data_IF_982567105138
#
_entry.id   IF_982567105138
#
_cell.length_a   1.000
_cell.length_b   1.000
_cell.length_c   1.000
_cell.angle_alpha   90.00
_cell.angle_beta   90.00
_cell.angle_gamma   90.00
#
_symmetry.space_group_name_H-M   'P 1'
#
loop_
_entity.id
_entity.type
_entity.pdbx_description
1 polymer ?
#
# COMPACT_ATOMS: atom_id res chain seq x y z
N UNK A 1 -12.58 1.60 28.09
CA UNK A 1 -12.04 0.55 27.09
C UNK A 1 -10.57 -0.18 27.82
N UNK A 2 -10.44 -1.47 28.31
CA UNK A 2 -9.36 -1.92 29.21
C UNK A 2 -7.75 -1.67 28.07
N UNK A 3 -7.21 -0.55 28.40
CA UNK A 3 -5.91 -0.62 27.70
C UNK A 3 -5.40 -1.91 27.09
N UNK A 4 -4.71 -1.82 26.23
CA UNK A 4 -3.81 -2.82 26.22
C UNK A 4 -2.05 -2.99 27.07
N UNK A 5 -1.50 -3.87 27.49
CA UNK A 5 -0.32 -3.95 28.30
C UNK A 5 0.67 -3.78 27.57
N UNK A 6 1.57 -3.15 27.75
CA UNK A 6 2.49 -3.45 26.57
C UNK A 6 4.03 -4.08 26.96
N UNK A 7 4.82 -4.68 26.52
CA UNK A 7 6.08 -4.66 26.94
C UNK A 7 6.84 -3.46 27.12
N UNK A 8 7.51 -3.22 28.15
CA UNK A 8 9.03 -2.14 28.36
C UNK A 8 9.84 -2.75 27.40
N UNK A 9 10.80 -1.80 27.02
CA UNK A 9 11.96 -1.84 26.49
C UNK A 9 13.28 -3.16 26.30
N UNK A 10 13.43 -3.57 27.33
CA UNK A 10 13.76 -4.72 28.18
C UNK A 10 13.48 -6.15 27.34
N UNK A 11 12.24 -5.99 28.03
CA UNK A 11 11.04 -7.24 28.03
C UNK A 11 11.05 -7.24 26.58
N UNK A 12 10.58 -6.24 25.34
CA UNK A 12 10.58 -6.36 24.10
C UNK A 12 11.66 -7.19 23.52
N UNK A 13 13.21 -6.48 24.14
CA UNK A 13 14.33 -7.58 23.30
C UNK A 13 14.12 -8.55 23.82
N UNK A 14 13.49 -9.05 24.86
CA UNK A 14 13.77 -10.37 25.38
C UNK A 14 12.88 -11.19 24.30
N UNK A 15 11.51 -10.46 23.99
CA UNK A 15 10.63 -11.55 23.23
C UNK A 15 10.83 -11.75 22.08
N UNK A 16 11.78 -10.32 21.00
CA UNK A 16 12.48 -10.84 20.32
C UNK A 16 13.67 -11.71 20.12
N UNK A 17 14.47 -11.79 20.59
CA UNK A 17 15.45 -12.74 20.83
C UNK A 17 14.99 -14.38 21.53
N UNK A 18 14.06 -14.47 22.15
CA UNK A 18 13.03 -15.67 22.27
C UNK A 18 12.33 -15.79 21.22
N UNK A 19 12.09 -15.28 20.37
CA UNK A 19 11.35 -16.31 18.88
C UNK A 19 12.07 -17.14 18.11
N UNK A 20 10.96 -18.59 18.54
CA UNK A 20 11.38 -19.48 17.70
C UNK A 20 11.16 -19.16 16.23
N UNK A 21 12.29 -20.51 15.86
CA UNK A 21 12.78 -20.76 14.18
C UNK A 21 11.05 -20.82 13.61
N UNK A 22 9.72 -21.33 14.01
CA UNK A 22 8.57 -21.41 13.80
C UNK A 22 8.22 -19.79 13.63
N UNK A 23 7.84 -19.17 14.49
CA UNK A 23 7.77 -17.59 14.69
C UNK A 23 8.67 -16.81 13.44
N UNK A 24 9.67 -16.69 13.36
CA UNK A 24 10.51 -16.80 12.24
C UNK A 24 9.60 -17.11 10.60
N UNK A 25 10.16 -18.01 10.84
CA UNK A 25 9.30 -18.50 9.37
C UNK A 25 7.93 -17.80 8.53
N UNK A 26 6.93 -18.25 10.19
CA UNK A 26 5.56 -17.28 10.18
C UNK A 26 5.82 -15.38 9.66
N UNK A 27 6.82 -14.89 9.99
CA UNK A 27 6.88 -13.77 9.73
C UNK A 27 7.76 -13.44 8.66
N UNK A 28 8.19 -14.39 7.67
CA UNK A 28 9.17 -13.92 6.71
C UNK A 28 8.23 -14.81 5.82
N UNK A 29 7.03 -15.55 6.11
CA UNK A 29 6.22 -15.82 4.97
C UNK A 29 5.55 -14.88 4.79
N UNK A 30 5.00 -14.10 5.85
CA UNK A 30 4.11 -12.84 5.80
C UNK A 30 4.46 -11.95 4.85
N UNK A 31 6.22 -11.56 5.08
CA UNK A 31 6.89 -10.59 4.49
C UNK A 31 6.86 -10.86 3.24
N UNK A 32 7.45 -11.70 2.81
CA UNK A 32 6.71 -11.92 1.20
C UNK A 32 5.59 -12.15 0.34
N UNK A 33 4.59 -11.92 0.96
CA UNK A 33 3.18 -12.01 0.95
C UNK A 33 3.04 -10.46 0.75
N UNK A 34 3.30 -9.23 1.84
CA UNK A 34 3.38 -8.09 1.49
C UNK A 34 3.74 -7.44 0.06
N UNK A 35 5.54 -7.78 -0.02
CA UNK A 35 6.44 -8.50 -1.28
C UNK A 35 5.84 -8.05 -2.35
N UNK A 36 4.91 -9.16 -2.13
CA UNK A 36 4.61 -9.50 -3.86
C UNK A 36 2.94 -8.76 -3.78
N UNK A 37 2.20 -9.03 -2.62
CA UNK A 37 1.04 -8.16 -2.58
C UNK A 37 1.27 -6.78 -3.20
N UNK A 38 2.45 -6.23 -2.66
CA UNK A 38 2.29 -4.39 -2.70
C UNK A 38 3.44 -4.25 -3.48
N UNK A 39 4.21 -5.48 -4.51
CA UNK A 39 5.02 -4.90 -5.44
C UNK A 39 6.51 -4.04 -4.62
N UNK A 40 6.96 -4.56 -3.63
CA UNK A 40 7.48 -4.05 -3.19
C UNK A 40 9.11 -3.83 -3.35
N UNK A 41 10.05 -2.96 -3.67
CA UNK A 41 11.23 -2.79 -4.20
C UNK A 41 12.93 -3.85 -2.98
N UNK A 42 11.84 -3.77 -1.99
CA UNK A 42 13.06 -4.75 -0.96
C UNK A 42 12.34 -6.08 -0.93
N UNK A 43 13.51 -6.83 -0.29
CA UNK A 43 13.57 -7.93 0.04
C UNK A 43 12.42 -8.45 1.33
N UNK A 44 11.97 -10.14 1.95
CA UNK A 44 11.14 -10.43 2.73
C UNK A 44 12.20 -9.70 3.96
N UNK A 45 13.20 -10.42 3.79
CA UNK A 45 14.23 -10.27 5.14
C UNK A 45 14.48 -8.66 5.17
N UNK A 46 14.63 -7.88 4.28
CA UNK A 46 14.59 -6.55 4.60
C UNK A 46 13.79 -5.92 5.57
N UNK A 47 12.08 -6.04 5.19
CA UNK A 47 10.84 -5.64 5.47
C UNK A 47 10.58 -6.36 7.35
N UNK A 48 11.30 -7.43 7.48
CA UNK A 48 11.05 -8.32 8.39
C UNK A 48 12.19 -7.41 9.43
N UNK A 49 13.36 -7.16 9.24
CA UNK A 49 14.05 -6.69 10.10
C UNK A 49 14.14 -5.20 10.16
N UNK A 50 13.63 -4.16 9.24
CA UNK A 50 13.16 -3.40 9.62
C UNK A 50 11.46 -2.99 10.85
N UNK A 51 10.91 -4.32 11.06
CA UNK A 51 10.28 -4.16 11.75
C UNK A 51 10.99 -4.83 13.05
N UNK A 52 11.65 -5.41 13.17
CA UNK A 52 12.59 -5.72 14.48
C UNK A 52 13.50 -4.56 14.86
N UNK A 53 14.31 -3.50 14.32
CA UNK A 53 14.94 -2.93 14.42
C UNK A 53 13.81 -1.49 14.86
N UNK A 54 12.99 -1.55 14.10
CA UNK A 54 11.55 -0.40 14.90
C UNK A 54 10.72 -0.73 16.43
N UNK A 55 10.66 -2.11 16.43
CA UNK A 55 10.58 -2.86 17.99
C UNK A 55 11.55 -2.11 18.75
N UNK A 56 12.94 -2.67 18.82
CA UNK A 56 14.02 -2.21 19.40
C UNK A 56 14.41 -0.72 19.71
N UNK A 57 13.83 0.09 18.42
CA UNK A 57 13.99 1.60 18.78
C UNK A 57 12.96 1.95 19.97
N UNK A 58 11.94 1.27 20.38
CA UNK A 58 10.86 1.61 20.69
C UNK A 58 9.72 2.32 20.27
N UNK A 59 10.08 2.35 18.82
CA UNK A 59 8.56 3.12 17.85
C UNK A 59 7.71 2.25 17.44
N UNK A 60 7.46 1.39 17.95
CA UNK A 60 6.33 -0.03 18.31
C UNK A 60 6.51 -0.59 19.11
N UNK A 61 5.33 -0.80 19.63
CA UNK A 61 5.20 -1.51 21.19
C UNK A 61 4.79 -2.65 20.70
N UNK A 62 5.31 -3.46 21.22
CA UNK A 62 4.72 -4.71 21.71
C UNK A 62 3.37 -5.50 22.91
N UNK A 63 2.35 -5.67 22.41
CA UNK A 63 1.03 -5.66 23.05
C UNK A 63 1.23 -7.41 24.01
N UNK A 64 1.47 -7.07 25.49
CA UNK A 64 1.78 -8.25 26.58
C UNK A 64 0.49 -9.61 26.12
N UNK A 65 -0.66 -9.17 25.45
CA UNK A 65 -1.62 -10.09 25.41
C UNK A 65 -1.49 -10.67 23.85
N UNK A 66 -0.72 -10.60 23.05
CA UNK A 66 -0.40 -10.60 21.45
C UNK A 66 0.96 -11.71 21.00
N UNK A 67 0.64 -12.92 20.14
CA UNK A 67 1.58 -13.34 20.22
C UNK A 67 2.53 -12.48 19.39
N UNK A 68 4.18 -13.06 19.54
CA UNK A 68 4.80 -11.97 19.06
C UNK A 68 5.20 -11.75 17.39
N UNK A 69 5.13 -13.31 16.40
CA UNK A 69 4.42 -12.90 15.57
C UNK A 69 3.35 -12.44 14.63
N UNK A 70 2.71 -12.34 15.22
CA UNK A 70 1.34 -11.55 14.62
C UNK A 70 1.78 -10.31 15.21
N UNK A 71 2.16 -9.59 16.08
CA UNK A 71 2.40 -8.03 16.45
C UNK A 71 3.39 -7.62 15.04
N UNK A 72 4.35 -8.71 14.72
CA UNK A 72 5.76 -8.04 13.82
C UNK A 72 4.22 -8.24 12.60
N UNK A 73 3.56 -8.70 12.81
CA UNK A 73 2.94 -8.84 11.45
C UNK A 73 2.39 -7.76 10.44
N UNK A 74 1.63 -7.27 11.57
CA UNK A 74 1.09 -6.10 11.99
C UNK A 74 1.71 -4.53 11.18
N UNK A 75 2.80 -5.41 12.44
CA UNK A 75 3.97 -3.47 12.16
C UNK A 75 4.50 -3.77 10.48
N UNK A 76 4.83 -5.17 10.29
CA UNK A 76 5.39 -5.16 8.64
C UNK A 76 4.31 -4.70 7.69
N UNK A 77 3.03 -5.04 7.90
CA UNK A 77 2.36 -4.60 7.02
C UNK A 77 1.77 -3.17 7.31
N UNK A 78 1.97 -2.69 8.28
CA UNK A 78 1.92 -0.75 8.33
C UNK A 78 3.56 -0.39 7.82
N UNK A 79 4.50 -1.36 7.90
CA UNK A 79 5.67 -0.28 6.98
C UNK A 79 5.26 -0.94 5.41
N UNK A 80 4.87 -1.80 5.26
CA UNK A 80 4.60 -1.90 3.41
C UNK A 80 3.45 -1.06 3.04
N UNK A 81 2.76 -0.26 4.03
CA UNK A 81 1.76 0.93 3.28
C UNK A 81 2.34 1.82 3.44
N UNK A 82 2.99 2.35 4.61
CA UNK A 82 4.50 3.54 4.33
C UNK A 82 4.82 3.41 3.21
N UNK A 83 5.47 2.51 2.67
CA UNK A 83 6.37 2.41 1.32
C UNK A 83 5.58 2.09 0.12
N UNK A 84 4.04 2.19 0.25
CA UNK A 84 3.26 2.20 -1.08
C UNK A 84 2.98 3.42 -0.83
N UNK A 85 2.43 4.49 0.51
CA UNK A 85 2.05 5.97 0.39
C UNK A 85 3.51 6.38 -0.43
N UNK A 86 4.61 6.74 0.17
CA UNK A 86 6.17 7.02 0.05
C UNK A 86 5.56 7.36 -1.47
N UNK A 87 5.82 5.87 -1.75
CA UNK A 87 5.97 5.33 -3.30
C UNK A 87 4.77 6.29 -4.61
N UNK A 88 3.58 6.27 -4.14
CA UNK A 88 2.69 6.85 -4.71
C UNK A 88 2.75 8.57 -4.61
N UNK A 89 3.28 8.95 -3.55
CA UNK A 89 3.08 10.57 -3.34
C UNK A 89 4.83 10.71 -3.88
N UNK A 90 5.47 10.32 -3.86
CA UNK A 90 6.78 10.77 -4.82
C UNK A 90 6.41 10.52 -6.54
N UNK A 91 6.04 9.51 -6.74
CA UNK A 91 5.28 9.52 -7.96
C UNK A 91 4.00 10.81 -8.64
N UNK A 92 3.64 11.12 -7.61
CA UNK A 92 2.81 12.64 -7.83
C UNK A 92 3.50 13.64 -7.77
N UNK A 93 4.12 13.40 -6.96
CA UNK A 93 5.33 14.94 -6.98
C UNK A 93 6.26 15.00 -8.05
N UNK A 94 6.80 13.81 -8.38
CA UNK A 94 7.98 13.83 -9.73
C UNK A 94 7.42 13.70 -10.97
N UNK A 95 6.08 13.88 -11.13
CA UNK A 95 5.44 14.31 -12.59
C UNK A 95 5.65 15.77 -12.53
N UNK A 96 6.74 16.42 -12.98
CA UNK A 96 6.72 17.85 -13.71
C UNK A 96 6.05 17.97 -14.67
N UNK A 97 5.41 19.44 -14.84
CA UNK A 97 4.63 19.58 -16.65
C UNK A 97 5.67 19.20 -16.96
N UNK A 98 5.19 18.38 -18.29
CA UNK A 98 5.73 18.21 -19.16
C UNK A 98 6.38 19.38 -20.05
N UNK A 99 8.21 19.47 -19.84
CA UNK A 99 8.74 20.01 -20.62
C UNK A 99 9.61 19.09 -21.51
N UNK A 100 9.08 19.38 -22.87
CA UNK A 100 8.94 19.18 -24.41
C UNK A 100 10.61 18.75 -24.51
N UNK A 101 10.47 17.67 -25.02
CA UNK A 101 11.71 17.55 -25.86
C UNK A 101 13.22 16.81 -25.30
N UNK A 102 13.28 15.35 -24.70
CA UNK A 102 13.97 14.68 -25.51
C UNK A 102 14.68 13.04 -24.61
N UNK A 103 14.28 11.69 -25.39
CA UNK A 103 14.98 10.61 -24.55
C UNK A 103 13.86 9.91 -23.46
N UNK A 104 13.77 8.56 -23.64
CA UNK A 104 13.38 7.37 -24.06
C UNK A 104 12.72 6.89 -25.62
N UNK A 105 13.56 6.93 -26.83
CA UNK A 105 13.31 6.14 -27.76
C UNK A 105 13.99 4.58 -27.04
N UNK A 106 13.26 3.45 -27.31
CA UNK A 106 13.48 2.18 -26.94
C UNK A 106 12.64 1.12 -26.07
N UNK A 107 11.29 1.39 -26.23
CA UNK A 107 10.42 0.32 -25.47
C UNK A 107 8.81 0.41 -25.38
N UNK A 108 8.17 1.73 -26.45
CA UNK A 108 7.10 1.66 -26.41
C UNK A 108 6.45 1.40 -27.79
N UNK A 109 5.63 0.42 -28.18
CA UNK A 109 5.21 0.43 -29.34
C UNK A 109 4.08 -0.94 -29.45
N UNK A 110 3.66 -1.12 -27.88
CA UNK A 110 2.88 -2.36 -27.88
C UNK A 110 2.44 -1.90 -25.76
N UNK A 111 2.53 -1.40 -25.49
CA UNK A 111 2.02 -1.33 -24.50
C UNK A 111 1.42 -0.14 -23.97
N UNK A 112 1.60 1.10 -24.65
CA UNK A 112 0.73 2.51 -24.91
C UNK A 112 -0.60 1.98 -25.04
N UNK A 113 -1.14 1.07 -26.22
CA UNK A 113 -2.79 0.92 -26.54
C UNK A 113 -3.26 -0.37 -25.32
N UNK A 114 -2.57 -0.91 -24.70
CA UNK A 114 -3.29 -1.58 -23.77
C UNK A 114 -2.96 -0.87 -22.56
N UNK A 115 -2.62 0.16 -22.38
CA UNK A 115 -3.11 0.91 -21.03
C UNK A 115 -3.96 1.74 -21.21
N UNK A 116 -4.37 2.61 -22.43
CA UNK A 116 -5.51 3.01 -22.73
C UNK A 116 -6.65 2.41 -22.83
N UNK A 117 -7.14 0.75 -23.25
CA UNK A 117 -7.39 -0.26 -23.20
C UNK A 117 -8.25 -0.52 -21.93
N UNK A 118 -7.19 -1.02 -20.74
CA UNK A 118 -7.70 -0.98 -19.88
C UNK A 118 -8.04 0.06 -18.53
N UNK A 119 -7.55 1.47 -19.37
CA UNK A 119 -8.95 2.56 -18.62
C UNK A 119 -9.95 2.76 -19.12
N UNK A 120 -9.96 2.79 -20.24
CA UNK A 120 -11.26 3.08 -20.79
C UNK A 120 -12.17 1.77 -20.46
N UNK A 121 -11.64 0.45 -20.26
CA UNK A 121 -12.33 -0.84 -19.46
C UNK A 121 -12.67 -0.61 -17.95
N UNK A 122 -11.66 0.16 -17.45
CA UNK A 122 -12.38 0.47 -15.64
C UNK A 122 -13.47 1.46 -16.05
N UNK A 123 -13.08 2.76 -17.28
CA UNK A 123 -14.34 3.71 -16.94
C UNK A 123 -15.42 3.23 -16.97
N UNK A 124 -15.95 2.29 -17.98
CA UNK A 124 -17.02 1.36 -18.25
C UNK A 124 -17.47 0.75 -17.61
N UNK A 125 -17.18 0.08 -16.30
CA UNK A 125 -17.20 -0.58 -15.15
C UNK A 125 -18.10 0.33 -14.56
N UNK A 126 -17.63 1.39 -14.23
CA UNK A 126 -18.27 2.61 -12.99
C UNK A 126 -19.21 3.89 -13.66
N UNK A 127 -19.45 3.75 -15.21
CA UNK A 127 -20.40 4.53 -15.82
C UNK A 127 -21.73 4.72 -15.20
N UNK A 128 -22.27 3.95 -14.13
CA UNK A 128 -23.54 3.94 -13.60
C UNK A 128 -23.60 4.62 -12.32
N UNK A 129 -22.10 4.95 -11.79
CA UNK A 129 -21.54 5.05 -10.31
C UNK A 129 -20.68 6.39 -10.50
N UNK A 130 -21.82 7.22 -10.40
CA UNK A 130 -21.45 8.93 -10.54
C UNK A 130 -20.05 8.95 -9.21
N UNK A 131 -20.11 8.31 -8.03
CA UNK A 131 -19.20 8.69 -7.55
C UNK A 131 -18.07 7.84 -8.04
N UNK A 132 -18.05 6.98 -8.29
CA UNK A 132 -16.76 6.20 -8.92
C UNK A 132 -16.31 6.57 -10.10
N UNK A 133 -17.19 7.37 -10.87
CA UNK A 133 -16.87 7.91 -12.21
C UNK A 133 -16.42 9.30 -12.05
N UNK A 134 -16.87 10.06 -10.91
CA UNK A 134 -16.05 11.42 -10.59
C UNK A 134 -14.53 10.78 -10.03
N UNK A 135 -14.35 10.10 -8.95
CA UNK A 135 -13.22 9.61 -8.57
C UNK A 135 -12.36 9.33 -9.77
N UNK A 136 -12.33 8.27 -10.72
CA UNK A 136 -11.98 8.34 -12.10
C UNK A 136 -11.48 9.13 -13.17
N UNK A 137 -11.97 10.26 -12.90
CA UNK A 137 -11.80 11.16 -13.71
C UNK A 137 -11.09 12.19 -13.11
N UNK A 138 -10.72 12.43 -11.74
CA UNK A 138 -9.92 12.81 -11.36
C UNK A 138 -9.17 12.36 -11.51
N UNK A 139 -8.76 10.93 -11.26
CA UNK A 139 -7.49 10.30 -10.97
C UNK A 139 -6.98 10.56 -12.42
N UNK A 140 -7.52 10.23 -13.62
CA UNK A 140 -7.44 10.56 -14.64
C UNK A 140 -6.90 11.90 -15.33
N UNK A 141 -7.29 12.80 -14.61
CA UNK A 141 -6.49 14.27 -14.68
C UNK A 141 -5.71 14.48 -13.37
N UNK A 142 -5.11 13.65 -12.81
CA UNK A 142 -3.83 13.86 -12.30
C UNK A 142 -3.89 14.32 -10.86
N UNK A 143 -5.47 14.85 -10.26
CA UNK A 143 -5.67 15.53 -9.05
C UNK A 143 -5.26 14.68 -7.87
N UNK A 144 -4.57 15.11 -7.49
CA UNK A 144 -3.96 14.97 -6.06
C UNK A 144 -5.02 14.55 -4.55
N UNK A 145 -4.33 13.51 -4.57
CA UNK A 145 -5.75 12.61 -3.33
C UNK A 145 -5.96 14.29 -1.99
N UNK A 146 -5.08 14.80 -1.83
CA UNK A 146 -6.03 16.22 -0.95
C UNK A 146 -6.87 17.23 -1.52
N UNK A 147 -6.80 17.28 -2.46
CA UNK A 147 -7.61 18.08 -3.09
C UNK A 147 -8.88 17.00 -3.47
N UNK A 148 -8.50 15.99 -3.78
CA UNK A 148 -10.45 14.38 -4.05
C UNK A 148 -10.95 14.75 -2.73
N UNK A 149 -9.93 14.60 -1.97
CA UNK A 149 -10.73 14.31 -0.56
C UNK A 149 -11.23 15.76 -0.12
N UNK A 150 -10.71 16.61 -0.13
CA UNK A 150 -10.95 17.99 -0.01
C UNK A 150 -12.67 19.11 -0.90
N UNK A 151 -12.17 18.29 -2.02
CA UNK A 151 -13.32 18.92 -3.47
C UNK A 151 -14.82 17.90 -3.51
N UNK A 152 -14.50 16.49 -3.32
CA UNK A 152 -15.28 15.81 -3.64
C UNK A 152 -15.91 14.89 -2.54
N UNK A 153 -15.13 14.86 -1.08
CA UNK A 153 -15.56 13.62 -0.08
C UNK A 153 -15.64 15.04 1.03
N UNK A 154 -15.82 16.28 1.09
CA UNK A 154 -15.76 17.52 1.83
C UNK A 154 -14.96 16.79 3.09
N UNK A 155 -13.88 16.52 2.80
CA UNK A 155 -12.78 16.38 3.88
C UNK A 155 -12.73 14.56 4.91
N UNK A 156 -13.70 13.89 4.29
CA UNK A 156 -13.70 12.91 4.53
C UNK A 156 -13.16 11.52 3.84
N UNK A 157 -11.86 11.22 4.51
CA UNK A 157 -10.71 10.51 4.03
C UNK A 157 -11.18 9.08 3.93
N UNK A 158 -11.74 9.09 4.77
CA UNK A 158 -12.72 7.13 5.33
C UNK A 158 -13.68 7.28 3.90
N UNK A 159 -14.34 7.92 3.50
CA UNK A 159 -15.33 7.81 2.33
C UNK A 159 -14.45 7.52 0.80
N UNK A 160 -13.30 8.47 0.99
CA UNK A 160 -12.19 8.44 -0.27
C UNK A 160 -11.25 6.67 -0.04
N UNK A 161 -11.12 6.38 1.22
CA UNK A 161 -10.92 5.23 0.92
C UNK A 161 -11.75 3.70 1.09
N UNK A 162 -12.89 4.31 0.92
CA UNK A 162 -14.21 3.60 0.92
C UNK A 162 -14.23 2.68 -0.45
N UNK A 163 -14.21 4.25 -1.39
CA UNK A 163 -14.82 4.27 -2.63
C UNK A 163 -13.43 3.60 -3.19
N UNK A 164 -12.55 4.22 -3.28
CA UNK A 164 -11.16 3.22 -3.60
C UNK A 164 -10.74 1.64 -3.73
N UNK A 165 -11.09 1.38 -2.56
CA UNK A 165 -11.36 -0.25 -2.32
C UNK A 165 -12.74 -0.62 -2.98
N UNK A 166 -13.50 0.13 -3.24
CA UNK A 166 -14.67 -0.47 -3.71
C UNK A 166 -14.40 -0.88 -5.32
N UNK A 167 -13.82 0.28 -5.90
CA UNK A 167 -13.14 0.37 -7.44
C UNK A 167 -12.22 -1.15 -7.33
N UNK A 168 -11.37 -0.88 -6.36
CA UNK A 168 -9.86 -2.11 -6.59
C UNK A 168 -10.95 -3.21 -6.45
N UNK A 169 -11.96 -3.45 -5.83
CA UNK A 169 -12.37 -4.63 -5.57
C UNK A 169 -13.33 -5.39 -6.77
N UNK A 170 -14.18 -4.70 -7.58
CA UNK A 170 -14.96 -5.00 -8.69
C UNK A 170 -13.70 -4.60 -9.96
N UNK A 171 -12.95 -4.36 -10.19
CA UNK A 171 -11.97 -3.84 -11.22
C UNK A 171 -11.14 -5.13 -11.15
N UNK A 172 -10.57 -5.82 -9.94
CA UNK A 172 -9.04 -7.06 -9.80
C UNK A 172 -9.60 -8.12 -10.79
N UNK A 173 -11.18 -8.76 -10.55
CA UNK A 173 -11.66 -9.78 -11.27
C UNK A 173 -11.72 -9.73 -12.80
N UNK A 174 -12.31 -8.77 -13.47
CA UNK A 174 -11.95 -8.38 -14.64
C UNK A 174 -10.89 -8.42 -15.28
N UNK A 175 -9.91 -7.67 -14.51
CA UNK A 175 -8.70 -7.26 -15.17
C UNK A 175 -7.69 -8.81 -14.94
N UNK A 176 -8.33 -9.60 -14.49
CA UNK A 176 -7.87 -11.19 -14.72
C UNK A 176 -7.94 -11.82 -15.41
N UNK A 177 -9.33 -11.41 -16.51
CA UNK A 177 -10.03 -12.40 -17.25
C UNK A 177 -9.00 -11.75 -18.57
N UNK A 178 -8.29 -10.78 -18.50
CA UNK A 178 -7.85 -10.72 -19.84
C UNK A 178 -6.43 -10.51 -20.18
N UNK A 179 -5.48 -11.24 -18.92
CA UNK A 179 -4.14 -11.71 -18.81
C UNK A 179 -4.38 -12.81 -19.61
#
# INVERSE_FOLDING_TARGET
>A
MQGYKYFDSDEAISQVQCMSEEDILKCLRAAYYFINKYELPIEGEDLFNEALVRILEGKRQLAKSVKIYTAINQIMKSISYEMLTKRSDEAMRNTSPLEDETIVSSFLDGSSEKIDQQWAMLTSLFEEDEDASAFLAATEQGIKKSKIVENFFDGNETTYDSLRRKIIRKATPQMKEFM
#
